data_IF_795151060960
#
_entry.id   IF_795151060960
#
_cell.length_a   1.000
_cell.length_b   1.000
_cell.length_c   1.000
_cell.angle_alpha   90.00
_cell.angle_beta   90.00
_cell.angle_gamma   90.00
#
_symmetry.space_group_name_H-M   'P 1'
#
loop_
_entity.id
_entity.type
_entity.pdbx_description
1 polymer ?
#
# COMPACT_ATOMS: atom_id res chain seq x y z
N UNK A 1 24.63 0.62 22.54
CA UNK A 1 23.91 -0.48 22.58
C UNK A 1 22.54 -0.58 21.86
N UNK A 2 21.76 -0.58 23.24
CA UNK A 2 20.07 -1.24 23.28
C UNK A 2 19.70 -0.41 22.50
N UNK A 3 19.40 0.97 21.74
CA UNK A 3 18.42 1.60 21.10
C UNK A 3 19.06 1.35 19.47
N UNK A 4 20.24 0.70 19.36
CA UNK A 4 20.83 0.72 18.18
C UNK A 4 20.31 -1.03 17.62
N UNK A 5 20.00 -1.68 18.70
CA UNK A 5 19.61 -2.94 18.42
C UNK A 5 18.18 -2.88 18.18
N UNK A 6 17.34 -2.29 19.01
CA UNK A 6 15.92 -1.72 18.45
C UNK A 6 15.85 -0.79 16.88
N UNK A 7 16.22 -0.31 16.83
CA UNK A 7 16.70 0.79 15.34
C UNK A 7 16.22 -0.21 14.70
N UNK A 8 17.21 -1.37 14.56
CA UNK A 8 17.70 -2.43 13.65
C UNK A 8 16.41 -3.31 13.42
N UNK A 9 15.91 -3.97 14.31
CA UNK A 9 14.52 -4.50 14.49
C UNK A 9 13.63 -4.25 14.01
N UNK A 10 12.92 -2.33 14.01
CA UNK A 10 12.22 -1.35 13.75
C UNK A 10 11.91 -1.14 11.99
N UNK A 11 13.24 -1.08 11.89
CA UNK A 11 13.61 -1.09 10.18
C UNK A 11 13.54 -2.34 9.27
N UNK A 12 13.76 -3.39 10.07
CA UNK A 12 13.92 -4.99 9.36
C UNK A 12 12.84 -5.08 9.75
N UNK A 13 12.04 -5.00 10.59
CA UNK A 13 10.52 -5.19 10.30
C UNK A 13 9.20 -4.50 9.52
N UNK A 14 9.99 -3.06 9.37
CA UNK A 14 9.22 -2.01 8.52
C UNK A 14 9.73 -2.76 7.07
N UNK A 15 10.59 -2.72 6.06
CA UNK A 15 10.87 -3.61 5.15
C UNK A 15 10.39 -4.73 4.51
N UNK A 16 10.21 -6.03 5.95
CA UNK A 16 9.92 -7.09 5.70
C UNK A 16 8.12 -6.97 5.50
N UNK A 17 6.99 -6.12 5.94
CA UNK A 17 6.54 -5.30 6.01
C UNK A 17 6.16 -5.18 4.60
N UNK A 18 6.17 -4.38 4.15
CA UNK A 18 6.28 -3.59 2.79
C UNK A 18 6.93 -2.86 2.16
N UNK A 19 7.39 -2.85 0.71
CA UNK A 19 8.53 -2.33 -0.29
C UNK A 19 8.42 -0.78 -0.07
N UNK A 20 7.10 0.02 0.38
CA UNK A 20 7.28 1.27 0.62
C UNK A 20 7.84 1.40 2.15
N UNK A 21 7.90 0.90 2.85
CA UNK A 21 8.99 0.82 4.25
C UNK A 21 10.41 1.86 4.16
N UNK A 22 10.77 1.66 2.59
CA UNK A 22 12.12 2.51 2.56
C UNK A 22 12.66 3.59 2.11
N UNK A 23 11.20 3.90 1.20
CA UNK A 23 10.91 5.46 1.27
C UNK A 23 11.04 6.42 2.83
N UNK A 24 10.08 5.84 3.59
CA UNK A 24 10.23 6.43 5.11
C UNK A 24 11.20 5.80 6.10
N UNK A 25 12.35 4.46 5.11
CA UNK A 25 13.35 4.51 6.07
C UNK A 25 14.47 5.09 5.91
N UNK A 26 14.83 5.37 4.60
CA UNK A 26 15.52 6.63 3.98
C UNK A 26 16.54 7.88 4.72
N UNK A 27 15.24 8.41 5.25
CA UNK A 27 15.77 9.40 5.91
C UNK A 27 16.08 9.53 7.11
N UNK A 28 15.44 8.30 7.90
CA UNK A 28 16.30 7.98 9.48
C UNK A 28 17.47 7.26 9.24
N UNK A 29 17.87 6.77 8.14
CA UNK A 29 19.15 6.07 8.00
C UNK A 29 20.19 7.20 7.37
N UNK A 30 19.84 7.60 7.04
CA UNK A 30 20.12 9.09 6.19
C UNK A 30 20.90 10.32 7.57
N UNK A 31 19.87 10.70 8.35
CA UNK A 31 20.19 11.28 10.05
C UNK A 31 20.66 10.29 10.93
N UNK A 32 20.88 9.31 10.86
CA UNK A 32 20.80 8.41 11.79
C UNK A 32 22.91 8.34 11.35
N UNK A 33 23.14 8.12 10.22
CA UNK A 33 24.13 8.36 9.45
C UNK A 33 25.12 9.29 9.60
N UNK A 34 24.36 11.16 10.16
CA UNK A 34 25.17 11.95 10.46
C UNK A 34 25.30 12.20 11.49
N UNK A 35 24.11 11.55 12.55
CA UNK A 35 24.68 11.43 14.17
C UNK A 35 26.05 10.25 14.39
N UNK A 36 26.10 9.38 13.69
CA UNK A 36 27.01 8.62 14.24
C UNK A 36 28.24 9.27 13.68
N UNK A 37 28.47 9.69 12.59
CA UNK A 37 29.79 10.41 12.21
C UNK A 37 29.58 11.77 12.66
N UNK A 38 29.30 12.52 13.08
CA UNK A 38 29.38 13.65 14.45
C UNK A 38 29.88 13.25 15.53
N UNK A 39 29.33 12.01 15.69
CA UNK A 39 29.85 11.39 17.55
C UNK A 39 30.97 10.51 17.51
N UNK A 40 31.02 9.96 15.76
CA UNK A 40 32.84 9.45 15.96
C UNK A 40 33.60 10.97 15.97
N UNK A 41 33.28 11.66 14.70
CA UNK A 41 34.54 12.69 14.94
C UNK A 41 34.65 13.66 16.50
N UNK A 42 33.92 13.93 17.22
CA UNK A 42 33.55 14.64 18.18
C UNK A 42 34.44 13.69 19.68
N UNK A 43 34.29 12.68 19.31
CA UNK A 43 34.69 11.84 20.15
C UNK A 43 35.59 11.33 20.38
N UNK A 44 36.01 10.99 18.98
CA UNK A 44 36.69 9.53 18.51
C UNK A 44 36.55 8.17 18.72
N UNK A 45 35.63 7.90 19.51
CA UNK A 45 35.23 6.42 19.85
C UNK A 45 34.25 5.52 18.71
N UNK A 46 35.06 4.74 18.48
CA UNK A 46 34.89 3.98 17.58
C UNK A 46 33.20 2.83 17.68
N UNK A 47 32.92 3.37 18.92
CA UNK A 47 31.90 1.70 19.46
C UNK A 47 30.64 2.17 18.88
N UNK A 48 30.23 3.56 18.63
CA UNK A 48 29.37 4.46 17.45
C UNK A 48 28.80 3.44 15.93
N UNK A 49 30.72 2.93 15.29
CA UNK A 49 30.49 2.07 14.45
C UNK A 49 30.35 0.93 14.65
N UNK A 50 30.18 0.22 15.57
CA UNK A 50 30.62 -0.93 16.33
C UNK A 50 28.34 -1.50 16.27
N UNK A 51 28.05 -0.19 17.14
CA UNK A 51 26.70 -0.58 17.12
C UNK A 51 25.92 -0.28 15.96
N UNK A 52 26.44 0.22 14.85
CA UNK A 52 25.63 0.58 13.60
C UNK A 52 25.54 -0.63 12.66
N UNK A 53 26.99 -1.51 12.90
CA UNK A 53 26.62 -2.57 12.29
C UNK A 53 26.20 -3.51 12.78
N UNK A 54 25.76 -3.50 14.33
CA UNK A 54 24.42 -4.14 14.98
C UNK A 54 23.43 -4.13 14.10
N UNK A 55 22.80 -2.63 14.09
CA UNK A 55 21.79 -2.10 13.71
C UNK A 55 21.29 -3.35 11.77
N UNK A 56 22.52 -3.09 11.19
CA UNK A 56 22.44 -3.43 9.86
C UNK A 56 21.95 -5.12 10.45
N UNK A 57 23.14 -5.18 10.69
CA UNK A 57 23.31 -7.17 11.01
C UNK A 57 21.64 -8.01 11.14
N UNK A 58 21.11 -6.90 12.18
CA UNK A 58 19.88 -6.92 12.68
C UNK A 58 18.62 -6.75 11.71
N UNK A 59 18.98 -5.79 10.64
CA UNK A 59 18.15 -5.69 9.47
C UNK A 59 18.34 -6.65 8.64
N UNK A 60 19.32 -7.30 8.31
CA UNK A 60 19.72 -8.56 7.23
C UNK A 60 19.50 -9.32 7.54
N UNK A 61 19.64 -9.73 9.28
CA UNK A 61 19.23 -11.31 9.60
C UNK A 61 17.39 -11.40 9.56
N UNK A 62 16.39 -10.18 9.65
CA UNK A 62 15.32 -10.22 9.35
C UNK A 62 15.35 -10.45 7.91
N UNK A 63 15.27 -9.50 7.12
CA UNK A 63 15.37 -9.60 5.77
C UNK A 63 16.08 -10.84 4.18
N UNK A 64 16.62 -11.50 5.09
CA UNK A 64 17.40 -12.59 4.50
C UNK A 64 17.08 -13.69 3.31
N UNK A 65 15.95 -14.06 4.90
CA UNK A 65 14.93 -15.34 4.28
C UNK A 65 14.17 -14.83 2.32
N UNK A 66 14.07 -13.74 2.78
CA UNK A 66 13.18 -13.42 1.34
C UNK A 66 13.96 -12.84 0.15
N UNK A 67 15.27 -12.01 0.79
CA UNK A 67 16.06 -11.72 -0.06
C UNK A 67 17.03 -12.72 -0.56
N UNK A 68 17.27 -13.86 -0.21
CA UNK A 68 17.87 -14.91 -0.76
C UNK A 68 17.04 -16.13 -1.83
N UNK A 69 15.59 -15.82 -1.28
CA UNK A 69 14.48 -16.36 -2.16
C UNK A 69 14.38 -15.59 -3.80
N UNK A 70 14.47 -14.50 -3.54
CA UNK A 70 14.28 -12.97 -4.61
C UNK A 70 15.19 -13.53 -5.14
N UNK A 71 16.04 -13.12 -4.90
CA UNK A 71 17.77 -13.35 -5.81
C UNK A 71 17.78 -14.45 -6.75
N UNK A 72 17.73 -15.74 -5.53
CA UNK A 72 17.24 -17.10 -6.22
C UNK A 72 16.79 -17.03 -7.56
N UNK A 73 15.73 -16.62 -7.72
CA UNK A 73 14.44 -16.28 -9.20
C UNK A 73 14.61 -15.76 -10.10
N UNK A 74 15.10 -13.94 -9.74
CA UNK A 74 15.44 -13.07 -10.32
C UNK A 74 16.52 -12.66 -10.80
N UNK A 75 17.68 -12.75 -9.43
CA UNK A 75 19.02 -12.41 -9.85
C UNK A 75 18.98 -10.63 -8.90
N UNK A 76 17.74 -10.45 -8.47
CA UNK A 76 17.42 -9.03 -7.76
C UNK A 76 16.73 -9.35 -6.44
N UNK A 77 18.01 -8.83 -5.36
CA UNK A 77 17.48 -9.11 -4.15
C UNK A 77 16.47 -8.47 -3.16
N UNK A 78 15.96 -7.73 -4.45
CA UNK A 78 14.32 -6.77 -3.82
C UNK A 78 13.23 -7.26 -4.69
N UNK A 79 13.81 -8.26 -5.76
CA UNK A 79 12.69 -9.58 -6.35
C UNK A 79 12.11 -8.47 -7.87
N UNK A 80 12.26 -7.05 -7.71
CA UNK A 80 11.84 -6.07 -8.42
C UNK A 80 12.19 -6.22 -10.09
N UNK A 81 10.93 -6.46 -10.66
CA UNK A 81 11.17 -6.39 -12.08
C UNK A 81 11.15 -4.69 -13.19
N UNK A 82 11.78 -4.89 -13.69
CA UNK A 82 12.40 -3.77 -14.37
C UNK A 82 10.98 -3.04 -14.95
N UNK A 83 10.02 -3.77 -15.97
CA UNK A 83 8.72 -3.51 -16.28
C UNK A 83 7.85 -2.94 -14.99
N UNK A 84 7.76 -3.16 -14.11
CA UNK A 84 6.58 -3.12 -12.85
C UNK A 84 7.98 -2.13 -11.84
N UNK A 85 8.88 -1.93 -12.02
CA UNK A 85 9.29 -0.86 -11.11
C UNK A 85 9.32 0.20 -11.85
N UNK A 86 9.27 0.53 -13.11
CA UNK A 86 8.55 1.58 -14.16
C UNK A 86 7.58 2.35 -13.99
N UNK A 87 6.32 1.06 -13.29
CA UNK A 87 4.86 1.51 -13.35
C UNK A 87 4.91 2.95 -12.15
N UNK A 88 5.61 2.20 -11.31
CA UNK A 88 5.33 3.08 -10.04
C UNK A 88 6.43 4.63 -9.95
N UNK A 89 7.83 4.45 -9.79
CA UNK A 89 8.34 5.60 -9.94
C UNK A 89 7.67 6.33 -11.20
N UNK A 90 7.99 8.02 -10.67
CA UNK A 90 8.03 9.40 -11.50
C UNK A 90 8.98 9.19 -12.97
N UNK A 91 8.74 9.53 -13.77
CA UNK A 91 9.59 9.40 -15.26
C UNK A 91 10.34 10.46 -14.87
N UNK A 92 10.25 11.86 -14.76
CA UNK A 92 10.86 12.54 -14.66
C UNK A 92 10.74 13.66 -13.24
N UNK A 93 11.55 13.75 -12.65
CA UNK A 93 12.05 14.18 -10.98
C UNK A 93 12.21 16.36 -11.21
N UNK A 94 11.49 16.86 -11.83
CA UNK A 94 11.75 18.26 -11.66
C UNK A 94 11.25 18.78 -10.52
N UNK A 95 11.69 19.88 -10.77
CA UNK A 95 10.52 20.93 -9.05
C UNK A 95 8.82 21.41 -9.27
N UNK A 96 8.77 21.05 -11.08
CA UNK A 96 7.29 21.77 -11.26
C UNK A 96 6.65 20.58 -10.49
N UNK A 97 7.05 19.40 -11.12
CA UNK A 97 6.31 17.74 -11.05
C UNK A 97 6.07 17.41 -9.58
N UNK A 98 7.23 17.71 -9.10
CA UNK A 98 7.21 17.63 -7.96
C UNK A 98 6.58 18.49 -6.74
N UNK A 99 6.02 19.45 -7.21
CA UNK A 99 5.19 20.43 -6.86
C UNK A 99 3.78 20.08 -7.16
N UNK A 100 3.57 19.92 -8.26
CA UNK A 100 2.22 18.95 -9.06
C UNK A 100 2.18 17.59 -7.98
N UNK A 101 2.86 16.46 -7.42
CA UNK A 101 2.96 15.88 -6.59
C UNK A 101 2.22 16.10 -5.55
N UNK A 102 3.10 16.98 -4.32
CA UNK A 102 2.38 17.62 -3.47
C UNK A 102 1.18 18.12 -3.39
N UNK A 103 0.85 18.93 -4.54
CA UNK A 103 -0.56 19.51 -4.20
C UNK A 103 -1.51 18.39 -4.19
N UNK A 104 -1.27 17.13 -5.14
CA UNK A 104 -2.22 16.09 -5.58
C UNK A 104 -2.12 15.32 -4.28
N UNK A 105 -1.10 14.75 -3.74
CA UNK A 105 -1.22 13.92 -2.36
C UNK A 105 -1.82 14.31 -1.48
N UNK A 106 -1.35 16.22 -1.49
CA UNK A 106 -2.10 16.46 -0.23
C UNK A 106 -3.98 16.94 -0.30
N UNK A 107 -4.21 16.63 -1.70
CA UNK A 107 -5.52 17.04 -2.18
C UNK A 107 -6.74 15.64 -1.53
N UNK A 108 -6.04 14.74 -1.23
CA UNK A 108 -6.16 13.42 -0.88
C UNK A 108 -6.82 13.24 0.46
N UNK A 109 -5.99 14.17 1.21
CA UNK A 109 -6.60 14.11 2.59
C UNK A 109 -7.49 15.56 2.80
N UNK A 110 -7.49 16.17 1.78
CA UNK A 110 -8.07 17.40 2.00
C UNK A 110 -9.73 17.09 1.72
N UNK A 111 -10.40 16.73 2.48
CA UNK A 111 -11.56 16.30 2.49
C UNK A 111 -12.15 16.33 4.42
N UNK A 112 -13.83 15.51 4.75
CA UNK A 112 -14.57 15.46 3.41
C UNK A 112 -15.07 15.86 2.65
N UNK A 113 -16.49 15.93 1.74
CA UNK A 113 -17.78 16.92 1.71
C UNK A 113 -17.92 18.17 2.53
N UNK A 114 -17.85 18.94 1.45
CA UNK A 114 -18.03 19.62 1.00
C UNK A 114 -16.52 20.60 0.70
N UNK A 115 -15.56 20.30 1.37
CA UNK A 115 -14.31 20.74 1.54
C UNK A 115 -13.22 19.90 0.55
N UNK A 116 -13.34 18.98 0.14
CA UNK A 116 -12.53 18.15 -1.24
C UNK A 116 -13.18 18.86 -2.41
N UNK A 117 -14.09 19.41 -2.83
CA UNK A 117 -14.71 20.04 -4.32
C UNK A 117 -14.17 21.44 -4.15
N UNK A 118 -13.55 22.37 -3.21
CA UNK A 118 -13.10 23.72 -2.81
C UNK A 118 -11.53 22.72 -3.34
N UNK A 119 -10.56 22.11 -2.45
CA UNK A 119 -9.63 21.54 -2.65
C UNK A 119 -9.13 21.30 -4.13
N UNK A 120 -10.27 20.47 -5.13
CA UNK A 120 -9.98 19.82 -6.07
C UNK A 120 -9.95 21.15 -7.19
N UNK A 121 -11.12 21.74 -7.21
CA UNK A 121 -10.88 23.29 -7.93
C UNK A 121 -9.45 24.24 -7.68
N UNK A 122 -9.32 24.09 -6.29
CA UNK A 122 -7.93 25.04 -5.97
C UNK A 122 -6.89 23.76 -6.74
N UNK A 123 -6.71 22.97 -6.74
CA UNK A 123 -5.58 22.17 -7.26
C UNK A 123 -5.64 22.20 -9.02
N UNK A 124 -6.89 22.07 -9.53
CA UNK A 124 -7.01 22.09 -10.96
C UNK A 124 -6.56 23.31 -11.30
N UNK A 125 -6.83 24.48 -10.19
CA UNK A 125 -6.15 26.02 -10.41
C UNK A 125 -4.99 26.28 -10.30
N UNK A 126 -4.14 26.03 -9.76
CA UNK A 126 -2.51 25.63 -9.52
C UNK A 126 -2.15 25.06 -10.68
N UNK A 127 -2.38 24.18 -11.16
CA UNK A 127 -1.96 23.02 -12.34
C UNK A 127 -2.18 24.11 -13.63
N UNK A 128 -3.07 24.75 -13.72
CA UNK A 128 -3.80 25.29 -15.01
C UNK A 128 -2.40 26.52 -15.17
N UNK A 129 -2.20 27.41 -13.57
CA UNK A 129 -1.26 28.80 -13.99
C UNK A 129 -0.09 27.88 -13.87
N UNK A 130 0.33 27.01 -13.36
CA UNK A 130 2.24 26.28 -13.57
C UNK A 130 2.26 25.71 -14.98
N UNK A 131 0.94 25.47 -15.92
CA UNK A 131 1.14 24.89 -17.38
C UNK A 131 1.40 23.52 -17.44
N UNK A 132 1.22 22.56 -16.34
CA UNK A 132 1.08 20.92 -15.80
C UNK A 132 -0.34 20.56 -16.04
N UNK A 133 -0.28 19.33 -16.35
CA UNK A 133 -1.74 18.77 -16.79
C UNK A 133 -1.71 17.75 -15.45
N UNK A 134 -2.61 18.01 -14.73
CA UNK A 134 -2.98 17.30 -13.91
C UNK A 134 -2.98 15.83 -13.52
N UNK A 135 -3.36 15.10 -14.99
CA UNK A 135 -3.45 13.84 -15.47
C UNK A 135 -1.85 13.32 -15.98
N UNK A 136 -0.58 13.94 -15.50
CA UNK A 136 0.43 13.67 -16.47
C UNK A 136 0.72 12.44 -16.18
N UNK A 137 0.92 11.85 -17.36
CA UNK A 137 1.02 10.35 -17.58
C UNK A 137 2.70 10.41 -16.82
N UNK A 138 3.84 10.92 -17.11
CA UNK A 138 4.87 10.76 -16.18
C UNK A 138 4.93 10.88 -14.90
N UNK A 139 3.76 11.48 -14.23
CA UNK A 139 3.60 11.13 -12.89
C UNK A 139 2.44 10.65 -12.04
N UNK A 140 1.49 9.84 -13.17
CA UNK A 140 0.21 9.20 -13.01
C UNK A 140 0.54 7.95 -13.02
N UNK A 141 -0.05 7.10 -12.22
CA UNK A 141 -0.18 5.70 -12.16
C UNK A 141 -1.21 5.04 -13.30
N UNK A 142 -0.06 4.40 -14.06
CA UNK A 142 -0.88 3.97 -15.67
C UNK A 142 -2.38 5.11 -15.86
N UNK A 143 -3.29 4.29 -16.48
CA UNK A 143 -4.34 5.26 -16.87
C UNK A 143 -5.04 5.96 -16.15
N UNK A 144 -5.19 6.21 -14.62
CA UNK A 144 -5.49 6.69 -13.53
C UNK A 144 -6.05 7.88 -13.99
N UNK A 145 -6.90 8.29 -12.99
CA UNK A 145 -6.91 10.07 -13.71
C UNK A 145 -7.26 10.54 -12.03
N UNK A 146 -6.61 11.82 -12.08
CA UNK A 146 -6.71 12.39 -10.25
C UNK A 146 -8.36 12.63 -10.28
N UNK A 147 -8.35 12.22 -8.66
CA UNK A 147 -9.38 12.40 -8.24
C UNK A 147 -9.23 12.61 -6.60
N UNK A 148 -9.15 13.86 -6.15
CA UNK A 148 -9.23 13.79 -5.01
C UNK A 148 -9.75 13.54 -3.74
N UNK A 149 -9.60 13.54 -2.42
CA UNK A 149 -10.38 13.26 -1.07
C UNK A 149 -11.91 12.73 -1.88
N UNK A 150 -12.22 11.36 -1.38
CA UNK A 150 -13.72 11.22 -2.09
C UNK A 150 -14.55 11.82 -0.91
N UNK A 151 -15.94 11.92 -1.15
CA UNK A 151 -16.63 13.11 -0.71
C UNK A 151 -17.44 11.91 0.38
N UNK A 152 -17.41 10.96 0.59
CA UNK A 152 -17.87 9.64 1.41
C UNK A 152 -16.26 9.16 1.79
N UNK A 153 -15.66 9.16 2.54
CA UNK A 153 -14.56 8.64 2.54
C UNK A 153 -14.46 7.51 3.36
N UNK A 154 -15.55 6.43 3.47
CA UNK A 154 -15.88 5.15 3.85
C UNK A 154 -14.97 3.18 3.68
N UNK A 155 -14.50 4.04 2.36
CA UNK A 155 -13.83 2.88 1.64
C UNK A 155 -12.47 2.92 2.15
N UNK A 156 -11.81 1.70 2.45
CA UNK A 156 -10.77 1.16 3.13
C UNK A 156 -9.13 1.40 2.02
N UNK A 157 -9.45 1.99 0.97
CA UNK A 157 -8.44 1.57 -0.37
C UNK A 157 -8.05 3.50 -0.26
N UNK A 158 -9.13 4.65 -0.31
CA UNK A 158 -9.15 5.64 -0.78
C UNK A 158 -9.59 6.45 0.56
N UNK A 159 -9.94 6.27 1.72
CA UNK A 159 -10.52 6.90 3.10
C UNK A 159 -9.23 7.92 3.50
N UNK A 160 -9.92 9.51 3.06
CA UNK A 160 -8.57 10.36 3.93
C UNK A 160 -8.30 10.15 5.07
N UNK A 161 -7.77 10.92 5.83
CA UNK A 161 -7.19 11.82 7.02
C UNK A 161 -7.46 12.88 7.40
N UNK A 162 -8.41 14.05 6.67
CA UNK A 162 -7.93 15.13 7.30
C UNK A 162 -7.94 15.68 8.89
N UNK A 163 -8.64 15.42 10.02
CA UNK A 163 -8.25 15.83 10.95
C UNK A 163 -6.73 15.02 11.76
N UNK A 164 -6.38 14.60 10.84
CA UNK A 164 -4.59 13.91 11.51
C UNK A 164 -3.89 14.99 10.77
N UNK A 165 -4.04 15.32 9.22
CA UNK A 165 -4.14 16.07 8.26
C UNK A 165 -3.31 17.50 8.90
N UNK A 166 -4.59 18.22 9.53
CA UNK A 166 -4.69 19.65 9.56
C UNK A 166 -4.03 19.32 11.26
N UNK A 167 -4.30 18.80 12.20
CA UNK A 167 -3.86 18.49 13.08
C UNK A 167 -1.79 18.51 12.87
N UNK A 168 -1.43 17.65 12.11
CA UNK A 168 0.03 17.90 11.82
C UNK A 168 0.51 19.21 11.39
N UNK A 169 -0.12 19.46 10.26
CA UNK A 169 0.39 20.86 9.56
C UNK A 169 -0.07 21.80 10.99
N UNK A 170 -0.81 21.95 12.12
CA UNK A 170 -1.00 23.10 12.56
C UNK A 170 0.61 22.69 13.62
N UNK A 171 0.62 21.21 14.17
CA UNK A 171 1.50 21.24 14.72
C UNK A 171 3.01 21.67 14.43
N UNK A 172 3.64 21.63 13.09
CA UNK A 172 4.25 21.73 12.20
C UNK A 172 4.76 23.39 12.10
N UNK A 173 3.61 24.26 12.21
CA UNK A 173 3.60 25.57 12.37
C UNK A 173 3.60 26.12 13.88
N UNK A 174 3.22 25.77 14.77
CA UNK A 174 3.27 25.97 16.05
C UNK A 174 4.75 25.44 16.64
N UNK A 175 5.36 24.33 16.14
CA UNK A 175 7.05 24.16 16.66
C UNK A 175 7.57 25.12 16.11
N UNK A 176 7.42 25.15 14.80
CA UNK A 176 8.70 26.37 13.98
C UNK A 176 8.27 27.63 14.69
N UNK A 177 7.14 28.29 14.91
CA UNK A 177 6.99 29.62 15.64
C UNK A 177 7.79 29.49 16.38
N UNK A 178 7.46 28.48 17.66
CA UNK A 178 8.12 28.01 18.76
C UNK A 178 9.48 27.81 19.14
N UNK A 179 10.45 27.34 17.52
CA UNK A 179 11.63 27.33 17.54
C UNK A 179 12.33 29.05 17.25
N UNK A 180 11.46 29.55 16.00
CA UNK A 180 11.95 30.86 15.71
C UNK A 180 11.62 31.97 16.64
N UNK A 181 10.72 31.78 17.82
CA UNK A 181 10.84 32.45 18.69
C UNK A 181 11.93 32.05 19.97
N UNK A 182 12.72 31.56 19.62
CA UNK A 182 14.18 30.90 20.30
C UNK A 182 13.54 30.41 21.74
N UNK A 183 12.16 29.90 21.67
CA UNK A 183 11.69 28.92 23.23
C UNK A 183 11.85 27.77 23.37
N UNK A 184 12.81 27.11 22.45
CA UNK A 184 13.11 25.55 21.97
C UNK A 184 13.97 25.29 21.09
N UNK A 185 14.55 26.39 21.15
CA UNK A 185 16.46 26.26 20.18
C UNK A 185 16.33 25.69 19.16
N UNK A 186 17.53 24.60 18.46
CA UNK A 186 17.85 23.66 17.52
C UNK A 186 17.91 22.98 18.56
N UNK A 187 16.76 22.25 18.51
CA UNK A 187 16.50 20.72 19.67
C UNK A 187 15.96 19.84 18.57
N UNK A 188 16.00 18.17 19.18
CA UNK A 188 15.99 16.96 19.08
C UNK A 188 14.65 17.23 17.89
N UNK A 189 13.32 17.83 18.26
CA UNK A 189 12.28 18.11 17.43
C UNK A 189 12.77 18.77 15.83
N UNK A 190 13.19 19.63 16.06
CA UNK A 190 13.60 20.42 14.77
C UNK A 190 14.25 18.99 14.09
N UNK A 191 15.05 18.30 14.47
CA UNK A 191 15.60 17.45 13.73
C UNK A 191 14.57 16.00 12.87
N UNK A 192 13.74 16.01 14.17
CA UNK A 192 12.66 15.17 13.58
C UNK A 192 11.41 15.83 12.87
N UNK A 193 11.19 16.81 12.65
CA UNK A 193 10.33 17.53 12.00
C UNK A 193 11.01 17.39 10.29
N UNK A 194 12.07 17.89 10.48
CA UNK A 194 13.26 17.32 8.90
C UNK A 194 13.05 15.71 8.71
N UNK A 195 12.88 15.57 9.54
CA UNK A 195 13.00 13.80 8.91
C UNK A 195 11.76 13.78 8.17
N UNK A 196 10.67 13.99 8.95
CA UNK A 196 9.20 13.57 8.56
C UNK A 196 8.68 14.53 7.22
N UNK A 197 9.46 15.83 7.50
CA UNK A 197 9.23 16.20 5.69
C UNK A 197 9.99 15.49 4.84
N UNK A 198 11.13 15.43 4.98
CA UNK A 198 12.06 14.40 3.91
C UNK A 198 11.43 13.51 3.69
N UNK A 199 11.00 12.81 4.72
CA UNK A 199 9.98 11.44 4.53
C UNK A 199 8.96 11.61 3.84
N UNK A 200 7.93 13.34 3.78
CA UNK A 200 6.56 13.26 2.61
C UNK A 200 7.39 13.87 1.54
N UNK A 201 8.44 14.16 1.63
CA UNK A 201 9.16 14.65 0.06
C UNK A 201 9.76 13.79 -0.82
N UNK A 202 10.41 12.92 -0.03
CA UNK A 202 10.82 11.56 -0.82
C UNK A 202 9.83 10.77 -1.73
N UNK A 203 8.83 10.63 -0.91
CA UNK A 203 7.44 9.79 -1.38
C UNK A 203 7.14 10.95 -2.59
N UNK A 204 6.38 12.06 -2.69
CA UNK A 204 6.18 12.87 -3.55
C UNK A 204 7.39 12.76 -4.96
N UNK A 205 8.45 13.04 -4.52
CA UNK A 205 9.49 12.91 -5.64
C UNK A 205 9.60 11.64 -5.93
N UNK A 206 8.87 10.48 -5.43
CA UNK A 206 9.85 9.27 -5.74
C UNK A 206 8.79 8.42 -6.91
N UNK A 207 7.53 8.83 -6.01
CA UNK A 207 6.05 7.83 -6.64
C UNK A 207 5.26 8.88 -7.76
N UNK A 208 4.91 7.74 -8.13
CA UNK A 208 3.57 8.60 -9.39
C UNK A 208 2.55 8.86 -8.23
N UNK A 209 2.01 9.34 -8.47
CA UNK A 209 0.46 10.13 -7.55
C UNK A 209 -0.41 8.74 -8.31
N UNK A 210 -0.63 7.77 -7.11
CA UNK A 210 -2.48 6.67 -7.09
C UNK A 210 -3.22 7.11 -6.21
N UNK A 211 -4.61 7.30 -6.63
CA UNK A 211 -5.64 7.38 -6.04
C UNK A 211 -5.69 6.70 -4.27
N UNK A 212 -4.81 5.80 -4.10
CA UNK A 212 -5.09 5.12 -2.97
C UNK A 212 -3.79 5.58 -2.16
N UNK A 213 -3.01 6.44 -2.19
CA UNK A 213 -1.95 7.03 -1.69
C UNK A 213 -2.31 7.22 -0.15
N UNK A 214 -3.42 7.42 0.36
CA UNK A 214 -4.23 8.35 1.37
C UNK A 214 -3.66 6.60 1.98
N UNK A 215 -3.89 5.29 1.69
CA UNK A 215 -3.38 4.47 2.55
C UNK A 215 -1.91 4.13 2.42
N UNK A 216 -0.79 4.42 2.19
CA UNK A 216 0.02 4.78 1.39
C UNK A 216 0.67 5.75 2.46
N UNK A 217 0.46 6.77 2.96
CA UNK A 217 0.34 8.03 3.27
C UNK A 217 0.57 7.69 5.40
N UNK A 218 -0.93 6.29 5.18
CA UNK A 218 -0.70 5.78 7.14
C UNK A 218 0.73 5.55 7.89
N UNK A 219 2.08 5.19 7.72
CA UNK A 219 3.44 4.79 7.80
C UNK A 219 3.49 6.65 8.59
N UNK A 220 3.31 7.36 7.23
CA UNK A 220 3.73 9.00 7.56
C UNK A 220 2.74 9.82 8.83
N UNK A 221 1.84 9.75 8.77
CA UNK A 221 0.94 9.66 9.95
C UNK A 221 0.98 9.70 11.11
N UNK A 222 0.99 8.06 11.66
CA UNK A 222 1.99 7.29 12.66
C UNK A 222 3.02 8.21 13.49
N UNK A 223 4.01 8.49 12.43
CA UNK A 223 5.37 8.60 12.61
C UNK A 223 5.61 10.14 13.03
N UNK A 224 4.30 10.75 12.38
CA UNK A 224 3.67 11.95 12.83
C UNK A 224 3.35 12.41 14.52
N UNK A 225 2.82 11.67 15.21
CA UNK A 225 2.44 11.36 16.24
C UNK A 225 3.47 12.29 17.15
N UNK A 226 4.19 11.97 17.54
CA UNK A 226 5.26 12.48 18.28
C UNK A 226 5.32 14.27 17.99
N UNK A 227 5.07 14.58 16.72
CA UNK A 227 4.96 15.98 16.39
C UNK A 227 3.72 16.81 17.03
N UNK A 228 2.92 15.93 16.77
CA UNK A 228 1.72 16.71 17.50
C UNK A 228 1.17 16.59 18.90
N UNK A 229 2.02 15.58 19.61
CA UNK A 229 2.32 15.70 21.26
C UNK A 229 3.39 16.44 21.73
N UNK A 230 4.24 16.71 21.06
CA UNK A 230 5.17 17.76 21.35
C UNK A 230 4.63 19.60 20.87
N UNK A 231 4.00 19.22 19.84
CA UNK A 231 3.44 20.37 20.02
C UNK A 231 1.68 20.78 21.04
N UNK A 232 1.26 19.75 21.08
CA UNK A 232 0.47 20.18 22.99
C UNK A 232 1.40 20.77 24.28
N UNK A 233 2.26 20.39 24.01
CA UNK A 233 3.62 21.01 25.68
C UNK A 233 3.66 22.14 24.93
N UNK A 234 3.83 22.73 24.14
CA UNK A 234 4.39 23.85 23.72
C UNK A 234 3.23 25.08 23.84
N UNK A 235 2.10 24.09 23.46
CA UNK A 235 0.78 25.17 23.80
C UNK A 235 -0.21 24.49 23.86
N UNK A 236 -0.67 25.12 25.22
CA UNK A 236 -2.27 24.87 26.18
C UNK A 236 -3.08 25.06 25.68
N UNK A 237 -3.07 26.26 24.57
CA UNK A 237 -4.65 25.96 23.98
C UNK A 237 -4.80 24.99 22.84
N UNK A 238 -3.54 24.70 22.19
CA UNK A 238 -3.22 23.71 21.16
C UNK A 238 -4.38 22.15 21.81
N UNK A 239 -3.62 22.16 22.99
CA UNK A 239 -4.17 20.51 23.42
C UNK A 239 -5.76 21.23 24.27
N UNK A 240 -6.62 22.22 24.28
CA UNK A 240 -7.72 22.52 24.51
C UNK A 240 -8.48 21.98 23.66
N UNK A 241 -8.31 22.79 22.34
CA UNK A 241 -8.89 22.59 21.33
C UNK A 241 -8.93 20.81 21.19
N UNK A 242 -8.15 20.06 20.99
CA UNK A 242 -7.93 18.71 20.74
C UNK A 242 -8.51 17.66 21.91
N UNK A 243 -8.49 18.09 22.82
CA UNK A 243 -9.44 17.58 23.76
C UNK A 243 -10.68 17.46 24.12
N UNK A 244 -11.30 19.11 23.51
CA UNK A 244 -12.89 19.12 23.51
C UNK A 244 -12.77 18.34 21.51
N UNK A 245 -12.37 18.60 20.68
CA UNK A 245 -12.57 17.67 19.82
C UNK A 245 -12.65 16.01 19.87
N UNK A 246 -11.91 15.61 20.66
CA UNK A 246 -11.36 14.26 20.43
C UNK A 246 -12.99 13.37 20.62
N UNK A 247 -14.30 13.44 21.23
CA UNK A 247 -15.15 12.73 21.58
C UNK A 247 -15.80 13.04 19.89
N UNK A 248 -15.68 13.94 19.49
CA UNK A 248 -16.14 14.03 17.77
C UNK A 248 -14.45 13.41 16.96
N UNK A 249 -13.90 13.20 17.16
CA UNK A 249 -12.90 12.37 16.85
C UNK A 249 -13.25 11.04 16.50
N UNK A 250 -13.87 10.50 18.08
CA UNK A 250 -14.27 9.08 17.99
C UNK A 250 -15.46 8.53 17.73
N UNK A 251 -16.31 9.67 17.97
CA UNK A 251 -17.78 9.66 17.12
C UNK A 251 -17.64 9.12 15.57
N UNK A 252 -16.71 9.89 14.48
CA UNK A 252 -16.49 10.23 13.45
C UNK A 252 -15.90 8.69 13.18
N UNK A 253 -14.82 8.10 14.02
CA UNK A 253 -14.13 6.64 13.69
C UNK A 253 -15.42 6.06 13.81
N UNK A 254 -16.03 5.84 14.66
CA UNK A 254 -16.69 5.05 15.03
C UNK A 254 -17.82 4.92 14.23
N UNK A 255 -18.56 6.24 13.36
CA UNK A 255 -18.99 6.00 11.91
C UNK A 255 -18.76 5.53 10.82
N UNK A 256 -17.61 5.84 10.53
CA UNK A 256 -16.71 4.84 9.16
C UNK A 256 -16.80 3.75 9.50
N UNK A 257 -16.24 2.90 10.81
CA UNK A 257 -16.15 1.30 10.96
C UNK A 257 -17.93 1.21 10.84
N UNK A 258 -18.67 1.90 11.01
CA UNK A 258 -20.42 1.08 11.25
C UNK A 258 -20.74 1.16 9.74
N UNK A 259 -20.44 1.74 9.23
CA UNK A 259 -20.76 2.68 7.62
C UNK A 259 -19.57 2.02 6.94
N UNK A 260 -18.94 1.28 7.09
CA UNK A 260 -17.55 0.84 6.54
C UNK A 260 -18.03 0.18 4.70
N UNK A 261 -17.76 0.68 3.87
CA UNK A 261 -18.16 0.62 2.47
C UNK A 261 -18.02 -1.18 2.35
N UNK A 262 -16.93 -1.48 2.40
CA UNK A 262 -16.60 -2.95 1.97
C UNK A 262 -17.19 -3.79 2.83
N UNK A 263 -17.52 -3.34 4.71
CA UNK A 263 -17.38 -4.18 5.47
C UNK A 263 -18.63 -3.54 6.47
N UNK A 264 -19.51 -3.31 6.20
CA UNK A 264 -20.89 -2.13 6.96
C UNK A 264 -21.37 -3.19 8.28
N UNK A 265 -21.37 -2.84 9.27
CA UNK A 265 -21.76 -3.36 10.52
C UNK A 265 -23.52 -3.06 10.38
N UNK A 266 -24.02 -1.61 9.80
CA UNK A 266 -25.07 -1.43 9.18
C UNK A 266 -24.87 -0.42 7.74
N UNK A 267 -25.83 -1.11 7.59
CA UNK A 267 -25.99 -1.11 6.09
C UNK A 267 -26.91 0.51 5.38
N UNK A 268 -26.25 1.06 4.36
CA UNK A 268 -27.39 2.14 3.99
C UNK A 268 -27.02 1.87 2.43
N UNK A 269 -27.66 3.18 1.83
CA UNK A 269 -27.49 3.89 0.34
C UNK A 269 -26.11 4.06 0.00
N UNK A 270 -25.05 4.32 0.86
CA UNK A 270 -23.43 4.38 0.27
C UNK A 270 -22.44 3.09 0.92
N UNK A 271 -23.07 2.10 1.27
CA UNK A 271 -22.42 0.71 1.78
C UNK A 271 -22.45 -0.17 0.45
N UNK A 272 -21.76 -1.05 -0.07
CA UNK A 272 -21.62 -1.86 -0.69
C UNK A 272 -23.05 -3.07 -0.32
N UNK A 273 -23.73 -3.82 -0.98
CA UNK A 273 -24.77 -4.71 -0.65
C UNK A 273 -24.30 -6.34 0.12
N UNK A 274 -23.76 -5.58 1.11
CA UNK A 274 -23.20 -6.70 1.81
C UNK A 274 -23.01 -6.79 3.37
N UNK A 275 -23.18 -7.33 4.74
CA UNK A 275 -23.05 -7.34 5.56
C UNK A 275 -22.14 -8.50 6.13
N UNK A 276 -21.71 -7.68 7.39
CA UNK A 276 -20.19 -8.74 8.22
C UNK A 276 -21.47 -10.00 8.32
N UNK A 277 -22.21 -10.40 8.59
CA UNK A 277 -23.28 -11.69 8.97
C UNK A 277 -23.16 -12.12 7.28
N UNK A 278 -22.90 -11.86 6.49
CA UNK A 278 -22.73 -12.65 5.05
C UNK A 278 -21.64 -13.96 5.39
N UNK A 279 -22.14 -14.97 4.70
CA UNK A 279 -21.25 -15.90 4.65
C UNK A 279 -19.52 -15.13 4.09
N UNK A 280 -18.55 -16.49 4.44
CA UNK A 280 -16.91 -15.44 4.14
C UNK A 280 -16.85 -15.67 2.53
N UNK A 281 -17.24 -16.66 1.73
CA UNK A 281 -17.33 -16.75 0.30
C UNK A 281 -17.71 -15.37 -0.13
N UNK A 282 -18.88 -15.04 0.26
CA UNK A 282 -19.62 -13.86 -0.19
C UNK A 282 -18.90 -12.51 -0.49
N UNK A 283 -18.04 -12.41 1.22
CA UNK A 283 -17.57 -11.56 1.17
C UNK A 283 -16.11 -10.91 0.43
N UNK A 284 -15.66 -12.30 -0.29
CA UNK A 284 -14.08 -12.17 -1.10
C UNK A 284 -14.29 -11.39 -2.06
N UNK A 285 -15.89 -11.08 -2.80
CA UNK A 285 -16.02 -10.51 -3.84
C UNK A 285 -17.22 -9.01 -3.47
N UNK A 286 -16.31 -8.43 -2.68
CA UNK A 286 -17.38 -6.79 -1.97
C UNK A 286 -17.15 -5.90 -3.30
N UNK A 287 -15.78 -6.21 -3.97
CA UNK A 287 -15.05 -4.93 -4.49
C UNK A 287 -15.44 -5.46 -6.66
N UNK A 288 -15.99 -7.25 -6.20
CA UNK A 288 -15.97 -7.09 -7.86
C UNK A 288 -17.22 -8.06 -7.89
N UNK A 289 -18.55 -7.60 -7.21
CA UNK A 289 -19.84 -8.51 -7.03
C UNK A 289 -20.61 -9.12 -8.21
N UNK A 290 -20.32 -8.91 -9.36
CA UNK A 290 -20.35 -9.66 -10.83
C UNK A 290 -19.56 -10.70 -10.40
N UNK A 291 -18.26 -11.06 -10.21
CA UNK A 291 -17.63 -12.81 -10.11
C UNK A 291 -18.22 -13.51 -9.55
N UNK A 292 -18.87 -13.11 -8.06
CA UNK A 292 -19.59 -13.97 -7.14
C UNK A 292 -20.07 -15.39 -7.87
N UNK A 293 -21.18 -15.05 -8.94
CA UNK A 293 -21.94 -16.06 -9.03
C UNK A 293 -21.25 -16.81 -9.99
N UNK A 294 -19.92 -16.52 -10.93
CA UNK A 294 -19.64 -17.78 -12.03
C UNK A 294 -18.18 -18.55 -11.21
N UNK A 295 -17.87 -17.90 -10.52
CA UNK A 295 -17.02 -18.13 -9.29
C UNK A 295 -17.24 -19.23 -8.42
N UNK A 296 -18.85 -19.20 -7.68
CA UNK A 296 -19.56 -20.31 -6.91
C UNK A 296 -19.62 -21.62 -7.72
N UNK A 297 -20.27 -21.21 -9.22
CA UNK A 297 -20.29 -22.61 -9.93
C UNK A 297 -19.32 -23.17 -10.04
N UNK A 298 -18.44 -22.46 -10.62
CA UNK A 298 -17.01 -23.61 -10.42
C UNK A 298 -16.36 -23.66 -9.49
N UNK A 299 -16.00 -22.81 -8.49
CA UNK A 299 -15.39 -23.73 -7.23
C UNK A 299 -16.78 -25.20 -6.39
N UNK A 300 -17.68 -25.32 -6.48
CA UNK A 300 -18.84 -26.12 -6.45
C UNK A 300 -18.45 -27.32 -6.90
N UNK A 301 -17.84 -27.03 -8.31
CA UNK A 301 -17.69 -28.38 -9.81
C UNK A 301 -16.44 -28.32 -9.09
N UNK A 302 -15.11 -27.74 -8.96
CA UNK A 302 -14.36 -28.16 -8.66
C UNK A 302 -13.53 -29.05 -7.26
N UNK A 303 -14.73 -28.67 -7.01
CA UNK A 303 -14.86 -29.37 -4.61
C UNK A 303 -15.52 -30.61 -5.24
N UNK A 304 -16.71 -30.98 -6.16
CA UNK A 304 -16.87 -32.39 -6.25
C UNK A 304 -16.26 -32.87 -7.19
N UNK A 305 -15.43 -33.13 -7.69
CA UNK A 305 -14.33 -33.49 -8.49
C UNK A 305 -13.21 -34.47 -8.45
N UNK A 306 -13.06 -33.98 -6.88
CA UNK A 306 -12.34 -34.94 -5.92
C UNK A 306 -10.73 -34.91 -6.82
N UNK A 307 -10.48 -33.82 -7.46
CA UNK A 307 -9.16 -33.40 -8.33
C UNK A 307 -7.96 -33.05 -7.05
N UNK A 308 -6.99 -33.61 -7.06
CA UNK A 308 -5.76 -32.70 -6.28
C UNK A 308 -5.57 -31.55 -7.09
N UNK A 309 -4.66 -31.73 -8.00
CA UNK A 309 -3.81 -31.32 -9.43
C UNK A 309 -5.03 -30.08 -10.13
N UNK A 310 -5.10 -28.60 -10.19
CA UNK A 310 -6.12 -28.24 -11.04
C UNK A 310 -4.83 -27.00 -11.66
N UNK A 311 -5.35 -27.04 -12.47
CA UNK A 311 -4.18 -25.96 -13.86
C UNK A 311 -4.56 -24.66 -13.42
N UNK A 312 -4.00 -23.16 -13.10
CA UNK A 312 -4.51 -21.93 -12.98
C UNK A 312 -3.97 -21.19 -14.12
N UNK A 313 -5.01 -20.29 -14.84
CA UNK A 313 -4.03 -19.20 -16.17
C UNK A 313 -4.92 -18.33 -15.88
N UNK A 314 -4.26 -17.16 -15.02
CA UNK A 314 -4.49 -15.55 -14.49
C UNK A 314 -4.01 -14.74 -15.11
N UNK A 315 -4.36 -13.52 -15.33
CA UNK A 315 -3.92 -12.24 -15.41
C UNK A 315 -3.12 -11.91 -14.15
N UNK A 316 -2.64 -10.15 -14.40
CA UNK A 316 -2.10 -9.81 -13.67
C UNK A 316 -2.92 -9.36 -12.10
N UNK A 317 -3.92 -8.45 -12.52
CA UNK A 317 -4.96 -7.78 -11.79
C UNK A 317 -6.39 -9.37 -11.14
N UNK A 318 -5.96 -10.20 -11.32
CA UNK A 318 -7.08 -11.50 -11.57
C UNK A 318 -7.65 -11.82 -9.88
N UNK A 319 -9.01 -12.18 -9.40
CA UNK A 319 -9.59 -12.51 -8.50
C UNK A 319 -8.97 -13.62 -8.12
N UNK A 320 -7.67 -13.93 -7.56
CA UNK A 320 -7.38 -15.39 -7.47
C UNK A 320 -7.50 -15.49 -6.03
N UNK A 321 -7.64 -14.97 -5.53
CA UNK A 321 -7.58 -15.37 -3.16
C UNK A 321 -9.14 -16.11 -3.32
N UNK A 322 -10.24 -15.98 -4.04
CA UNK A 322 -11.58 -16.71 -3.71
C UNK A 322 -11.27 -18.07 -4.27
N UNK A 323 -10.57 -18.45 -5.16
CA UNK A 323 -10.10 -20.15 -5.45
C UNK A 323 -9.19 -20.38 -4.69
N UNK A 324 -8.31 -20.14 -3.83
CA UNK A 324 -7.64 -20.71 -2.86
C UNK A 324 -8.25 -20.90 -1.56
N UNK A 325 -9.22 -19.96 -1.03
CA UNK A 325 -9.74 -20.27 0.26
C UNK A 325 -10.29 -21.07 0.60
N UNK A 326 -10.80 -22.21 -0.18
CA UNK A 326 -11.28 -23.82 -0.53
C UNK A 326 -10.49 -24.87 -0.87
N UNK A 327 -9.04 -24.37 -1.86
CA UNK A 327 -8.11 -25.16 -1.93
C UNK A 327 -7.48 -26.06 -1.07
N UNK A 328 -6.59 -25.61 0.19
CA UNK A 328 -5.71 -25.62 1.07
C UNK A 328 -6.36 -26.31 1.83
N UNK A 329 -7.97 -25.98 2.21
CA UNK A 329 -8.88 -26.52 3.45
C UNK A 329 -8.80 -28.52 2.79
N UNK A 330 -8.67 -28.66 1.80
CA UNK A 330 -9.35 -29.88 0.72
C UNK A 330 -8.41 -30.93 0.34
N UNK A 331 -6.57 -29.93 0.34
CA UNK A 331 -5.62 -30.52 -0.40
C UNK A 331 -5.33 -30.53 -2.27
N UNK A 332 -6.14 -29.69 -2.56
CA UNK A 332 -6.28 -29.34 -3.73
C UNK A 332 -4.72 -28.23 -3.78
N UNK A 333 -4.11 -28.75 -4.93
CA UNK A 333 -2.93 -28.02 -4.91
C UNK A 333 -3.04 -27.29 -6.29
N UNK A 334 -3.45 -25.83 -6.20
CA UNK A 334 -3.29 -24.61 -7.66
C UNK A 334 -1.92 -24.77 -8.09
N UNK A 335 -1.88 -25.07 -9.04
CA UNK A 335 -0.61 -25.04 -9.93
C UNK A 335 -0.95 -23.94 -11.33
N UNK A 336 -0.32 -22.99 -11.05
CA UNK A 336 -0.07 -21.87 -12.13
C UNK A 336 0.93 -22.36 -13.52
N UNK A 337 -0.30 -22.08 -14.16
CA UNK A 337 0.07 -22.81 -16.08
C UNK A 337 0.73 -21.12 -17.21
N UNK A 338 1.31 -21.45 -17.91
CA UNK A 338 1.64 -20.65 -19.19
C UNK A 338 1.71 -19.57 -18.38
N UNK A 339 2.67 -19.41 -17.79
CA UNK A 339 3.00 -17.78 -16.74
C UNK A 339 4.13 -17.17 -17.54
N UNK A 340 4.10 -16.05 -17.72
CA UNK A 340 5.28 -15.39 -18.36
C UNK A 340 5.77 -14.27 -17.92
N UNK A 341 6.04 -14.51 -16.73
CA UNK A 341 6.67 -13.81 -15.47
C UNK A 341 8.18 -14.66 -15.53
N UNK A 342 8.99 -14.11 -14.56
CA UNK A 342 10.23 -14.74 -13.89
C UNK A 342 9.92 -15.87 -13.48
N UNK A 343 8.76 -16.45 -13.30
CA UNK A 343 8.90 -17.67 -12.59
C UNK A 343 8.74 -18.71 -13.85
N UNK A 344 8.32 -18.64 -14.70
CA UNK A 344 8.46 -19.05 -15.59
C UNK A 344 9.37 -20.53 -16.10
N UNK A 345 10.37 -20.12 -15.81
CA UNK A 345 11.75 -21.25 -15.63
C UNK A 345 11.79 -21.98 -14.35
N UNK A 346 10.58 -21.92 -13.03
CA UNK A 346 11.04 -22.67 -12.07
C UNK A 346 10.20 -23.87 -12.44
N UNK A 347 10.84 -25.30 -12.67
CA UNK A 347 10.15 -26.40 -12.68
C UNK A 347 9.33 -26.80 -12.05
N UNK A 348 7.79 -26.67 -12.74
CA UNK A 348 6.76 -27.04 -11.90
C UNK A 348 6.18 -28.64 -11.66
N UNK A 349 6.62 -28.63 -10.46
CA UNK A 349 7.41 -29.99 -9.98
C UNK A 349 5.69 -31.07 -10.04
N UNK A 350 4.84 -30.84 -10.91
CA UNK A 350 3.45 -31.86 -10.90
C UNK A 350 3.08 -31.70 -12.75
N UNK A 351 3.73 -33.09 -12.98
CA UNK A 351 3.21 -33.07 -14.45
C UNK A 351 1.78 -33.57 -15.00
N UNK A 352 0.64 -34.40 -13.53
CA UNK A 352 -0.46 -34.44 -14.06
C UNK A 352 -1.37 -33.23 -13.22
N UNK A 353 -1.85 -32.01 -14.21
CA UNK A 353 -3.13 -31.40 -14.14
C UNK A 353 -4.50 -32.55 -14.57
N UNK A 354 -5.32 -31.99 -13.51
CA UNK A 354 -6.88 -33.14 -13.72
C UNK A 354 -7.95 -31.76 -14.71
N UNK A 355 -7.38 -30.64 -14.12
CA UNK A 355 -8.38 -29.32 -14.90
C UNK A 355 -7.85 -28.18 -14.95
N UNK A 356 -8.53 -27.46 -15.43
CA UNK A 356 -8.05 -25.79 -16.16
C UNK A 356 -8.90 -25.02 -15.48
N UNK A 357 -9.00 -23.95 -14.60
CA UNK A 357 -9.20 -22.87 -14.21
C UNK A 357 -8.86 -21.77 -14.79
N UNK A 358 -9.60 -20.85 -16.01
CA UNK A 358 -8.98 -19.84 -16.45
C UNK A 358 -9.68 -18.35 -16.19
N UNK A 359 -8.85 -17.52 -16.18
CA UNK A 359 -9.71 -16.10 -15.71
C UNK A 359 -9.02 -15.29 -17.36
N UNK A 360 -7.98 -15.33 -17.97
CA UNK A 360 -7.37 -15.08 -19.01
C UNK A 360 -7.86 -15.46 -20.33
N UNK A 361 -7.80 -16.06 -20.68
CA UNK A 361 -8.75 -16.40 -22.18
C UNK A 361 -9.98 -17.53 -21.96
N UNK A 362 -10.47 -17.15 -22.84
CA UNK A 362 -12.13 -17.90 -23.21
C UNK A 362 -11.82 -18.25 -24.98
N UNK A 363 -10.89 -19.82 -24.78
CA UNK A 363 -10.80 -20.34 -25.89
C UNK A 363 -12.04 -21.82 -25.77
N UNK A 364 -12.19 -22.15 -27.22
CA UNK A 364 -13.37 -23.55 -27.11
C UNK A 364 -12.06 -24.86 -25.85
N UNK A 365 -10.92 -24.48 -26.14
CA UNK A 365 -9.72 -25.88 -25.94
C UNK A 365 -8.83 -24.99 -25.42
N UNK A 366 -7.97 -25.93 -24.66
CA UNK A 366 -6.69 -25.48 -24.24
C UNK A 366 -5.93 -26.53 -23.96
N UNK A 367 -4.69 -26.51 -24.98
CA UNK A 367 -3.62 -27.78 -24.54
C UNK A 367 -2.35 -27.30 -24.33
N UNK A 368 -2.05 -28.43 -23.00
CA UNK A 368 -1.16 -28.34 -21.97
C UNK A 368 -0.56 -29.79 -21.85
N UNK A 369 0.68 -29.49 -22.21
CA UNK A 369 1.54 -30.60 -22.11
C UNK A 369 1.14 -32.04 -22.82
N UNK A 370 0.72 -32.04 -23.29
CA UNK A 370 0.33 -33.12 -24.72
C UNK A 370 -1.40 -33.28 -24.27
N UNK A 371 -1.75 -32.64 -23.10
CA UNK A 371 -3.28 -32.81 -22.89
C UNK A 371 -4.21 -32.09 -24.04
N UNK A 372 -5.54 -32.53 -24.08
CA UNK A 372 -6.33 -31.43 -24.21
C UNK A 372 -7.53 -31.03 -23.42
N UNK A 373 -7.89 -30.25 -23.34
CA UNK A 373 -8.60 -29.17 -22.08
C UNK A 373 -10.20 -28.75 -23.17
N UNK A 374 -11.14 -29.12 -22.36
CA UNK A 374 -12.05 -28.38 -23.40
C UNK A 374 -13.23 -27.68 -22.17
N UNK A 375 -13.49 -26.61 -22.98
CA UNK A 375 -14.52 -25.61 -22.04
C UNK A 375 -15.76 -25.52 -22.00
N UNK A 376 -16.19 -25.96 -20.75
CA UNK A 376 -17.21 -26.64 -19.84
C UNK A 376 -18.26 -25.49 -19.89
N UNK A 377 -17.81 -24.15 -19.23
CA UNK A 377 -18.76 -22.56 -19.22
C UNK A 377 -18.86 -21.92 -20.65
N UNK A 378 -18.89 -22.25 -21.73
CA UNK A 378 -18.92 -21.06 -22.84
C UNK A 378 -19.74 -20.22 -22.31
N UNK A 379 -20.93 -20.31 -21.76
CA UNK A 379 -21.46 -18.83 -21.43
C UNK A 379 -21.04 -18.19 -20.78
N UNK A 380 -19.87 -18.10 -19.59
CA UNK A 380 -19.32 -17.60 -18.60
C UNK A 380 -18.49 -16.33 -19.31
N UNK A 381 -18.38 -15.13 -18.69
CA UNK A 381 -17.82 -13.57 -19.20
C UNK A 381 -16.53 -13.22 -18.37
N UNK A 382 -16.52 -14.22 -17.23
CA UNK A 382 -15.12 -13.66 -16.44
C UNK A 382 -14.22 -14.85 -16.01
N UNK A 383 -14.91 -16.02 -15.88
CA UNK A 383 -14.09 -17.29 -15.60
C UNK A 383 -14.44 -18.49 -15.95
N UNK A 384 -13.67 -19.77 -16.44
CA UNK A 384 -14.02 -20.60 -17.33
C UNK A 384 -13.33 -21.48 -17.03
N UNK A 385 -13.89 -22.90 -16.80
CA UNK A 385 -13.47 -24.05 -16.27
C UNK A 385 -13.37 -25.60 -17.58
N UNK A 386 -12.16 -25.64 -18.16
CA UNK A 386 -11.55 -26.77 -18.53
C UNK A 386 -11.42 -28.35 -18.16
N UNK A 387 -11.78 -29.19 -18.82
CA UNK A 387 -11.86 -30.80 -18.82
C UNK A 387 -11.66 -31.43 -19.37
N UNK A 388 -10.18 -31.97 -19.58
CA UNK A 388 -10.16 -33.18 -20.46
C UNK A 388 -11.56 -34.05 -20.97
N UNK A 389 -11.17 -34.45 -22.46
CA UNK A 389 -12.27 -35.35 -22.34
C UNK A 389 -11.78 -36.71 -21.70
N UNK A 390 -13.01 -37.37 -21.26
CA UNK A 390 -13.27 -38.52 -20.75
C UNK A 390 -12.56 -40.11 -21.24
#
# INVERSE_FOLDING_TARGET
FQNYFFLGISIGLGALTKGTAYIYIAPILFIFAIEVFIKLYKTKNYTYIGYSLVTALVFICINSGYYIRNYHLNKNILGVDKTESKCYSNEKMTPLLFLSNITRNAGLQIGPFPINIVSNKVIYMLHSVAGVDVNNPATTFLDTKYSGSPSIPNHEDNASNPIHFYFIILSFILISIAVFKNKTGFSKIVLYLIMVSLQAMIFCLYLRWQPWHSRLHTPLFMLSIPIVCYAISVNGKFYKILYKILPFIILYACLVISFNWSRPFLSNKYTARISVSDIRYKKYFVNRPELFGEYNVIMERVLKMNYKNIGILLRDDDWEYPLFSQFYGKGINPIHINVLNGTKNIPVAMDNINCIVSTKIKDAVIDFKGKRFYNQDVKNKNIWFYMPNK
#
